data_IF_247697173777
#
_entry.id   IF_247697173777
#
_cell.length_a   1.000
_cell.length_b   1.000
_cell.length_c   1.000
_cell.angle_alpha   90.00
_cell.angle_beta   90.00
_cell.angle_gamma   90.00
#
_symmetry.space_group_name_H-M   'P 1'
#
loop_
_entity.id
_entity.type
_entity.pdbx_description
1 polymer ?
#
# COMPACT_ATOMS: atom_id res chain seq x y z
N UNK A 1 5.37 18.69 63.71
CA UNK A 1 5.76 19.05 62.39
C UNK A 1 6.84 18.22 61.92
N UNK A 2 7.52 17.19 62.74
CA UNK A 2 8.84 16.80 62.16
C UNK A 2 8.11 15.07 61.14
N UNK A 3 7.04 14.80 61.75
CA UNK A 3 6.36 13.48 61.53
C UNK A 3 5.65 13.50 59.84
N UNK A 4 5.04 15.08 59.70
CA UNK A 4 4.64 15.42 58.41
C UNK A 4 5.34 14.83 57.02
N UNK A 5 7.08 15.86 57.49
CA UNK A 5 7.88 15.85 56.53
C UNK A 5 8.04 14.02 55.92
N UNK A 6 8.46 13.49 57.56
CA UNK A 6 8.85 11.84 56.81
C UNK A 6 7.76 11.11 56.24
N UNK A 7 6.41 11.41 56.46
CA UNK A 7 5.61 11.22 55.07
C UNK A 7 5.56 11.25 54.13
N UNK A 8 5.63 12.64 53.74
CA UNK A 8 6.08 13.22 52.58
C UNK A 8 6.98 12.78 51.78
N UNK A 9 8.00 12.29 52.38
CA UNK A 9 9.23 11.68 51.82
C UNK A 9 8.59 10.16 51.57
N UNK A 10 8.66 9.48 52.46
CA UNK A 10 8.20 7.82 52.16
C UNK A 10 7.48 7.77 50.77
N UNK A 11 6.13 8.76 51.01
CA UNK A 11 5.15 8.73 49.79
C UNK A 11 5.98 8.99 48.33
N UNK A 12 6.45 10.04 48.49
CA UNK A 12 7.46 10.46 47.17
C UNK A 12 8.65 9.34 46.88
N UNK A 13 8.89 8.68 47.29
CA UNK A 13 9.84 7.67 47.34
C UNK A 13 9.44 6.33 46.98
N UNK A 14 8.24 6.00 47.61
CA UNK A 14 7.69 5.13 47.16
C UNK A 14 6.46 5.02 45.90
N UNK A 15 6.23 6.08 45.82
CA UNK A 15 5.34 6.87 44.33
C UNK A 15 6.58 6.52 42.93
N UNK A 16 7.91 6.45 43.36
CA UNK A 16 8.63 6.64 41.82
C UNK A 16 9.11 5.26 41.23
N UNK A 17 8.86 4.29 42.02
CA UNK A 17 9.16 3.02 42.27
C UNK A 17 8.05 2.19 40.93
N UNK A 18 6.94 2.23 41.86
CA UNK A 18 5.76 1.62 41.93
C UNK A 18 5.20 2.32 40.18
N UNK A 19 4.90 4.22 39.60
CA UNK A 19 5.33 4.41 38.38
C UNK A 19 6.10 3.94 37.76
N UNK A 20 7.35 3.62 38.03
CA UNK A 20 8.09 3.16 36.82
C UNK A 20 7.79 1.26 36.51
N UNK A 21 7.61 0.74 37.69
CA UNK A 21 7.43 -0.36 37.54
C UNK A 21 5.91 -0.34 36.80
N UNK A 22 4.81 0.39 36.66
CA UNK A 22 3.90 0.33 36.06
C UNK A 22 4.01 0.86 34.34
N UNK A 23 4.69 1.87 33.86
CA UNK A 23 5.36 1.99 32.87
C UNK A 23 6.23 1.02 32.20
N UNK A 24 7.27 0.25 33.10
CA UNK A 24 7.90 -0.94 32.27
C UNK A 24 6.59 -1.76 31.67
N UNK A 25 6.06 -2.21 32.90
CA UNK A 25 4.45 -3.00 32.44
C UNK A 25 3.72 -2.90 31.43
N UNK A 26 3.31 -1.73 30.98
CA UNK A 26 2.67 -1.25 29.83
C UNK A 26 3.45 -1.21 29.13
N UNK A 27 4.59 -1.05 28.79
CA UNK A 27 5.61 -1.10 27.22
C UNK A 27 5.55 -2.08 27.04
N UNK A 28 5.41 -2.85 28.32
CA UNK A 28 6.01 -4.22 28.09
C UNK A 28 4.65 -5.08 27.26
N UNK A 29 3.53 -4.65 27.99
CA UNK A 29 2.28 -5.07 27.46
C UNK A 29 2.40 -4.71 25.68
N UNK A 30 2.50 -3.46 25.65
CA UNK A 30 2.46 -2.85 24.20
C UNK A 30 3.35 -2.94 23.62
N UNK A 31 4.01 -3.54 23.77
CA UNK A 31 5.36 -4.35 22.20
C UNK A 31 4.99 -5.35 22.57
N UNK A 32 4.47 -6.44 23.37
CA UNK A 32 4.05 -7.47 22.99
C UNK A 32 2.46 -7.68 22.22
N UNK A 33 1.97 -7.05 22.25
CA UNK A 33 0.83 -6.88 21.37
C UNK A 33 0.80 -6.26 20.10
N UNK A 34 1.75 -4.86 20.08
CA UNK A 34 1.86 -4.14 18.77
C UNK A 34 3.14 -3.95 18.68
N UNK A 35 4.37 -4.48 19.25
CA UNK A 35 5.72 -4.62 18.54
C UNK A 35 6.05 -4.59 17.12
N UNK A 36 4.99 -5.71 16.73
CA UNK A 36 5.22 -7.06 15.67
C UNK A 36 4.37 -6.81 14.87
N UNK A 37 3.57 -5.22 14.54
CA UNK A 37 2.76 -4.96 13.43
C UNK A 37 3.20 -5.03 11.90
N UNK A 38 4.08 -4.78 11.75
CA UNK A 38 4.77 -4.03 10.64
C UNK A 38 5.66 -5.71 10.09
N UNK A 39 5.80 -6.98 11.40
CA UNK A 39 5.95 -7.96 10.74
C UNK A 39 5.04 -8.89 9.98
N UNK A 40 3.74 -8.82 10.33
CA UNK A 40 2.64 -9.73 9.90
C UNK A 40 2.30 -8.78 8.58
N UNK A 41 2.22 -9.31 7.79
CA UNK A 41 2.52 -9.00 5.99
C UNK A 41 1.25 -8.67 5.79
N UNK A 42 -0.33 -9.49 5.98
CA UNK A 42 -1.19 -8.42 6.20
C UNK A 42 -1.63 -7.21 6.73
N UNK A 43 -1.04 -6.95 7.93
CA UNK A 43 -1.36 -5.66 8.70
C UNK A 43 -0.66 -4.24 7.93
N UNK A 44 0.75 -5.54 7.46
CA UNK A 44 1.81 -4.03 6.37
C UNK A 44 1.45 -4.04 5.61
N UNK A 45 0.53 -4.57 4.76
CA UNK A 45 -0.13 -4.60 3.80
C UNK A 45 -0.88 -3.73 3.61
N UNK A 46 -2.03 -3.88 4.39
CA UNK A 46 -2.86 -2.83 4.78
C UNK A 46 -2.71 -1.41 5.27
N UNK A 47 -1.47 -1.45 5.77
CA UNK A 47 -1.26 0.06 6.49
C UNK A 47 -0.81 0.75 5.54
N UNK A 48 0.07 -0.07 4.68
CA UNK A 48 0.24 0.08 2.95
C UNK A 48 -0.76 0.99 2.34
N UNK A 49 -1.79 0.20 1.91
CA UNK A 49 -3.12 0.59 1.55
C UNK A 49 -3.89 1.72 1.95
N UNK A 50 -3.19 1.76 2.88
CA UNK A 50 -4.66 3.08 3.61
C UNK A 50 -3.74 4.26 3.32
N UNK A 51 -4.70 5.08 1.87
CA UNK A 51 -4.34 6.24 1.59
C UNK A 51 -3.52 7.48 3.12
N UNK A 52 -4.17 7.25 3.86
CA UNK A 52 -3.94 7.90 5.35
C UNK A 52 -2.52 7.68 5.91
N UNK A 53 -1.99 6.58 5.43
CA UNK A 53 -0.53 6.35 6.48
C UNK A 53 0.87 6.23 5.10
N UNK A 54 -0.04 4.77 4.10
CA UNK A 54 1.12 4.51 3.32
C UNK A 54 2.95 4.40 3.65
N UNK A 55 3.80 4.95 3.20
CA UNK A 55 4.81 5.20 3.79
C UNK A 55 5.02 5.16 5.46
N UNK A 56 4.36 6.09 5.76
CA UNK A 56 4.28 7.15 6.95
C UNK A 56 3.76 6.50 8.33
N UNK A 57 2.81 5.06 7.92
CA UNK A 57 2.25 4.18 8.71
C UNK A 57 3.34 3.36 8.97
N UNK A 58 4.68 3.23 8.77
CA UNK A 58 6.17 2.56 9.13
C UNK A 58 7.09 3.41 9.91
N UNK A 59 7.73 2.25 10.89
CA UNK A 59 8.42 2.68 11.18
C UNK A 59 9.84 1.99 11.48
N UNK A 60 9.82 1.30 10.61
CA UNK A 60 11.10 0.52 10.13
C UNK A 60 10.79 0.60 8.83
N UNK A 61 12.03 0.70 8.22
CA UNK A 61 12.37 1.29 6.97
C UNK A 61 11.89 0.00 6.10
N UNK A 62 12.78 -1.35 6.76
CA UNK A 62 12.98 -2.66 5.92
C UNK A 62 11.69 -3.33 6.12
N UNK A 63 10.64 -3.15 6.76
CA UNK A 63 9.16 -3.62 6.67
C UNK A 63 8.55 -2.66 5.73
N UNK A 64 8.57 -1.62 5.89
CA UNK A 64 7.77 -1.06 4.60
C UNK A 64 8.63 -1.22 3.43
N UNK A 65 9.88 -1.67 2.48
CA UNK A 65 10.54 -2.26 1.29
C UNK A 65 10.14 -3.46 1.42
N UNK A 66 9.94 -3.99 1.98
CA UNK A 66 9.48 -5.71 2.18
C UNK A 66 8.02 -5.68 1.81
N UNK A 67 7.04 -4.88 2.63
CA UNK A 67 5.91 -4.83 2.14
C UNK A 67 5.59 -4.10 0.61
N UNK A 68 6.52 -3.23 -0.05
CA UNK A 68 6.01 -2.77 -0.93
C UNK A 68 6.72 -3.48 -1.96
N UNK A 69 7.72 -4.61 -2.10
CA UNK A 69 7.98 -5.88 -3.15
C UNK A 69 6.87 -6.39 -2.97
N UNK A 70 6.32 -6.94 -1.67
CA UNK A 70 5.13 -7.83 -1.75
C UNK A 70 3.59 -7.32 -2.55
N UNK A 71 3.64 -6.37 -2.20
CA UNK A 71 2.56 -5.46 -2.67
C UNK A 71 2.52 -5.14 -4.41
N UNK A 72 3.85 -5.26 -4.73
CA UNK A 72 4.35 -5.58 -6.08
C UNK A 72 3.84 -6.87 -7.02
N UNK A 73 5.04 -7.33 -6.65
CA UNK A 73 4.61 -9.40 -6.63
C UNK A 73 3.12 -9.56 -6.76
N UNK A 74 2.12 -9.31 -5.86
CA UNK A 74 1.12 -9.50 -6.23
C UNK A 74 0.35 -8.46 -6.76
N UNK A 75 0.27 -8.07 -7.22
CA UNK A 75 0.24 -6.96 -8.16
C UNK A 75 0.45 -7.45 -9.86
N UNK A 76 1.87 -7.84 -9.97
CA UNK A 76 1.84 -8.41 -11.00
C UNK A 76 1.57 -9.33 -11.21
N UNK A 77 0.88 -10.36 -10.44
CA UNK A 77 0.16 -11.52 -10.53
C UNK A 77 -1.17 -11.05 -11.43
N UNK A 78 -2.17 -10.16 -10.55
CA UNK A 78 -3.37 -10.03 -11.17
C UNK A 78 -3.00 -8.66 -12.67
N UNK A 79 -2.22 -8.40 -12.99
CA UNK A 79 -2.37 -7.71 -14.32
C UNK A 79 -1.57 -8.89 -15.44
N UNK A 80 -1.05 -9.86 -15.05
CA UNK A 80 -0.54 -10.92 -15.69
C UNK A 80 -2.04 -11.64 -16.33
N UNK A 81 -2.61 -12.39 -15.25
CA UNK A 81 -3.88 -13.20 -15.56
C UNK A 81 -4.78 -11.65 -16.19
N UNK A 82 -5.48 -10.33 -15.80
CA UNK A 82 -5.82 -9.63 -16.68
C UNK A 82 -5.32 -9.29 -18.05
N UNK A 83 -4.00 -9.61 -18.43
CA UNK A 83 -3.71 -9.71 -19.62
C UNK A 83 -4.20 -11.27 -20.38
N UNK A 84 -4.03 -11.90 -20.02
CA UNK A 84 -4.36 -13.39 -20.25
C UNK A 84 -5.68 -13.45 -20.64
N UNK A 85 -6.76 -13.06 -19.87
CA UNK A 85 -8.09 -12.98 -20.09
C UNK A 85 -8.70 -12.27 -21.00
N UNK A 86 -7.68 -10.72 -21.37
CA UNK A 86 -7.87 -9.80 -22.55
C UNK A 86 -7.74 -10.50 -23.55
N UNK A 87 -6.66 -11.52 -23.58
CA UNK A 87 -5.98 -11.85 -24.76
C UNK A 87 -7.21 -12.94 -25.35
N UNK A 88 -7.98 -13.72 -24.30
CA UNK A 88 -8.75 -14.98 -24.66
C UNK A 88 -10.60 -14.36 -25.26
N UNK A 89 -10.44 -13.45 -24.21
CA UNK A 89 -12.08 -12.43 -25.27
C UNK A 89 -11.61 -11.83 -26.82
N UNK A 90 -10.52 -11.77 -27.15
CA UNK A 90 -10.24 -11.66 -28.45
C UNK A 90 -10.36 -12.14 -29.63
N UNK A 91 -11.01 -13.71 -29.10
CA UNK A 91 -10.50 -15.11 -29.92
C UNK A 91 -11.71 -14.87 -30.89
N UNK A 92 -12.72 -14.45 -30.43
CA UNK A 92 -13.98 -14.50 -31.49
C UNK A 92 -13.34 -14.08 -33.24
N UNK A 93 -13.85 -14.77 -33.99
CA UNK A 93 -13.34 -14.23 -35.47
C UNK A 93 -14.40 -12.92 -35.53
N UNK A 94 -13.95 -11.38 -35.51
CA UNK A 94 -14.17 -10.42 -36.30
C UNK A 94 -14.84 -10.68 -37.47
N UNK A 95 -16.20 -10.64 -37.95
CA UNK A 95 -16.49 -10.72 -39.20
C UNK A 95 -15.83 -9.27 -40.35
N UNK A 96 -15.36 -9.88 -41.22
CA UNK A 96 -14.98 -9.06 -41.82
C UNK A 96 -16.05 -7.72 -42.28
N UNK A 97 -16.40 -6.72 -41.59
CA UNK A 97 -16.88 -5.80 -41.86
C UNK A 97 -16.16 -5.02 -42.46
N UNK A 98 -16.56 -4.87 -43.66
CA UNK A 98 -15.48 -3.77 -44.35
C UNK A 98 -15.93 -2.26 -44.21
N UNK A 99 -15.09 -1.64 -43.97
CA UNK A 99 -15.16 -0.29 -43.78
C UNK A 99 -13.62 0.45 -44.17
N UNK A 100 -13.77 0.45 -45.32
CA UNK A 100 -11.94 1.70 -46.11
C UNK A 100 -10.76 1.76 -44.48
N UNK A 101 -10.12 1.01 -44.64
CA UNK A 101 -8.73 1.10 -43.65
C UNK A 101 -8.14 2.00 -45.32
N UNK A 102 -7.74 3.62 -44.94
CA UNK A 102 -7.77 4.29 -45.64
C UNK A 102 -6.00 4.08 -45.16
N UNK A 103 -4.95 3.60 -46.53
CA UNK A 103 -3.49 3.06 -46.04
C UNK A 103 -2.95 4.18 -45.65
N UNK A 104 -2.97 4.13 -44.69
CA UNK A 104 -1.99 5.69 -43.71
C UNK A 104 -1.11 4.54 -43.54
N UNK A 105 0.10 6.06 -43.79
CA UNK A 105 1.64 5.73 -43.83
C UNK A 105 2.31 5.41 -41.99
N UNK A 106 0.96 5.31 -41.47
CA UNK A 106 1.41 5.31 -39.75
C UNK A 106 0.91 3.76 -39.41
N UNK A 107 -0.05 2.84 -39.92
CA UNK A 107 -0.28 1.88 -40.09
C UNK A 107 0.79 0.71 -39.21
N UNK A 108 2.07 1.04 -40.14
CA UNK A 108 3.28 0.13 -39.36
C UNK A 108 3.57 0.79 -38.06
N UNK A 109 3.73 1.75 -37.98
CA UNK A 109 4.27 2.48 -36.76
C UNK A 109 3.17 1.94 -35.67
N UNK A 110 1.78 2.59 -35.79
CA UNK A 110 0.70 2.10 -35.00
C UNK A 110 0.69 0.64 -34.67
N UNK A 111 1.07 0.01 -35.65
CA UNK A 111 1.27 -1.56 -35.66
C UNK A 111 2.17 -1.78 -34.28
N UNK A 112 3.36 -1.20 -34.33
CA UNK A 112 4.27 -1.30 -33.96
C UNK A 112 4.68 -0.64 -32.38
N UNK A 113 3.85 0.45 -32.30
CA UNK A 113 3.65 1.05 -30.98
C UNK A 113 2.49 0.01 -30.23
N UNK A 114 1.79 -0.32 -30.89
CA UNK A 114 0.89 -1.67 -30.19
C UNK A 114 1.50 -2.83 -29.44
N UNK A 115 2.57 -3.16 -30.26
CA UNK A 115 2.93 -4.38 -30.14
C UNK A 115 4.11 -4.43 -28.69
N UNK A 116 4.66 -2.73 -28.66
CA UNK A 116 5.82 -2.81 -27.43
C UNK A 116 5.04 -1.83 -26.46
N UNK A 117 3.24 -1.51 -27.06
CA UNK A 117 2.82 -0.87 -25.83
C UNK A 117 1.83 -2.30 -24.78
N UNK A 118 1.33 -3.49 -25.88
CA UNK A 118 1.37 -4.49 -25.09
C UNK A 118 2.53 -5.40 -24.36
N UNK A 119 3.71 -4.73 -25.04
CA UNK A 119 4.57 -6.04 -24.06
C UNK A 119 5.51 -5.50 -22.98
N UNK A 120 4.66 -4.29 -22.27
CA UNK A 120 5.11 -3.84 -21.12
C UNK A 120 4.99 -4.84 -20.03
N UNK A 121 6.30 -4.88 -19.00
CA UNK A 121 6.10 -5.71 -18.01
C UNK A 121 5.48 -5.65 -16.98
N UNK A 122 4.09 -7.08 -16.79
CA UNK A 122 3.42 -6.38 -15.67
C UNK A 122 4.03 -5.66 -14.66
N UNK A 123 5.45 -6.34 -14.05
CA UNK A 123 6.17 -6.11 -12.88
C UNK A 123 6.47 -4.66 -12.92
N UNK A 124 7.21 -4.27 -13.94
CA UNK A 124 7.20 -2.59 -14.44
C UNK A 124 6.09 -1.62 -14.11
N UNK A 125 5.04 -1.76 -14.71
CA UNK A 125 3.80 -1.40 -14.89
C UNK A 125 3.36 -1.48 -13.46
N UNK A 126 3.46 -2.47 -12.50
CA UNK A 126 3.03 -2.30 -11.07
C UNK A 126 3.69 -1.40 -10.09
N UNK A 127 5.53 -1.41 -10.82
CA UNK A 127 6.23 -0.71 -9.48
C UNK A 127 5.94 1.20 -10.24
N UNK A 128 5.47 1.43 -11.31
CA UNK A 128 5.23 2.59 -11.67
C UNK A 128 4.08 3.64 -10.93
N UNK A 129 2.66 2.09 -10.25
CA UNK A 129 1.73 2.66 -10.40
C UNK A 129 1.58 2.36 -8.89
N UNK A 130 2.58 1.93 -8.37
CA UNK A 130 2.75 1.66 -6.86
C UNK A 130 3.80 3.20 -6.60
N UNK A 131 4.48 3.53 -7.19
CA UNK A 131 5.49 4.93 -7.00
C UNK A 131 4.69 5.87 -7.07
N UNK A 132 3.04 5.76 -7.83
CA UNK A 132 2.29 6.84 -8.35
C UNK A 132 1.73 6.96 -6.83
N UNK A 133 1.07 5.91 -6.37
CA UNK A 133 0.39 6.05 -5.29
C UNK A 133 1.02 6.56 -4.26
N UNK A 134 2.31 6.41 -3.54
CA UNK A 134 3.13 6.67 -2.76
C UNK A 134 3.47 8.22 -2.92
N UNK A 135 3.37 8.64 -4.11
CA UNK A 135 3.90 9.95 -4.26
C UNK A 135 2.40 11.25 -4.02
N UNK A 136 0.98 10.85 -3.99
CA UNK A 136 -0.21 11.34 -4.16
C UNK A 136 -0.11 11.66 -2.15
N UNK A 137 -1.16 12.65 -2.27
CA UNK A 137 -0.62 13.65 -0.62
C UNK A 137 -1.26 12.29 0.15
N UNK A 138 -1.48 12.59 1.62
CA UNK A 138 -2.15 11.63 2.31
C UNK A 138 -3.53 12.59 2.51
N UNK A 139 -4.74 11.48 3.16
CA UNK A 139 -5.84 12.33 3.30
C UNK A 139 -5.78 12.64 4.89
N UNK A 140 -6.83 13.35 5.10
CA UNK A 140 -6.87 13.61 6.85
C UNK A 140 -7.30 12.38 7.60
N UNK A 141 -7.22 11.81 8.70
CA UNK A 141 -7.48 10.60 9.13
C UNK A 141 -9.21 10.58 9.11
N UNK A 142 -9.59 11.55 9.47
CA UNK A 142 -10.85 11.84 9.48
C UNK A 142 -11.96 11.03 8.49
N UNK A 143 -11.03 11.43 7.50
CA UNK A 143 -12.26 10.87 5.63
C UNK A 143 -11.94 9.76 5.69
N UNK A 144 -13.13 9.58 4.94
CA UNK A 144 -13.35 7.96 4.28
C UNK A 144 -12.13 7.07 3.85
N UNK A 145 -11.63 6.40 3.86
CA UNK A 145 -10.22 6.19 2.31
C UNK A 145 -11.08 5.54 0.90
N UNK A 146 -12.23 5.02 1.66
CA UNK A 146 -12.90 4.10 0.46
C UNK A 146 -13.03 5.24 -0.81
N UNK A 147 -13.79 6.35 -0.07
CA UNK A 147 -14.35 7.34 -0.98
C UNK A 147 -13.13 7.88 -1.92
N UNK A 148 -12.04 7.56 -1.50
CA UNK A 148 -10.67 8.42 -2.28
C UNK A 148 -10.59 7.18 -3.43
N UNK A 149 -10.61 5.57 -3.03
CA UNK A 149 -10.47 4.74 -3.74
C UNK A 149 -11.17 4.68 -5.15
N UNK A 150 -12.71 4.83 -4.50
CA UNK A 150 -13.21 4.81 -5.76
C UNK A 150 -13.23 5.97 -6.72
N UNK A 151 -13.06 7.33 -6.18
CA UNK A 151 -12.64 8.23 -7.14
C UNK A 151 -11.15 7.94 -7.91
N UNK A 152 -9.79 7.49 -7.68
CA UNK A 152 -9.02 6.65 -7.84
C UNK A 152 -9.70 5.96 -9.21
N UNK A 153 -9.82 5.02 -8.97
CA UNK A 153 -10.12 4.02 -9.95
C UNK A 153 -9.37 3.47 -10.97
N UNK A 154 -10.06 4.90 -11.65
CA UNK A 154 -9.10 4.95 -13.12
C UNK A 154 -7.69 5.17 -13.38
N UNK A 155 -7.37 5.80 -12.29
CA UNK A 155 -5.84 6.24 -12.19
C UNK A 155 -5.14 4.95 -11.55
N UNK A 156 -5.74 4.18 -10.80
CA UNK A 156 -5.01 2.95 -9.93
C UNK A 156 -5.71 1.39 -9.99
N UNK A 157 -6.07 1.50 -11.16
CA UNK A 157 -7.23 -0.02 -11.53
C UNK A 157 -6.80 -1.28 -11.10
N UNK A 158 -5.61 -1.36 -10.88
CA UNK A 158 -5.14 -2.59 -10.03
C UNK A 158 -5.17 -2.76 -8.18
N UNK A 159 -5.51 -2.05 -7.49
CA UNK A 159 -6.00 -1.23 -6.46
C UNK A 159 -7.16 -1.69 -5.69
N UNK A 160 -7.91 -1.80 -6.62
CA UNK A 160 -10.06 -1.71 -6.51
C UNK A 160 -10.04 -2.93 -7.51
#
# INVERSE_FOLDING_TARGET
MKVLILMSYECLITTIPCIDSFIHKLTEETYKRFGQLEKDMLLAEATFLDPRFKKYGFKNHFAFQDTKRSIVNKGKIIISEKNVQQRNLTTYPIPPTGSNKEDSIWNDFDLEVTDIVQSQDPKALMIIKVDKYLQEPLIARSNDPLKRWNENKKNLPYFV
#
